data_IF_197027255427
#
_entry.id   IF_197027255427
#
_cell.length_a   1.000
_cell.length_b   1.000
_cell.length_c   1.000
_cell.angle_alpha   90.00
_cell.angle_beta   90.00
_cell.angle_gamma   90.00
#
_symmetry.space_group_name_H-M   'P 1'
#
loop_
_entity.id
_entity.type
_entity.pdbx_description
1 polymer ?
#
# COMPACT_ATOMS: atom_id res chain seq x y z
N UNK A 1 5.19 -0.75 8.07
CA UNK A 1 5.01 0.36 8.40
C UNK A 1 4.21 1.84 8.07
N UNK A 2 3.96 3.06 8.71
CA UNK A 2 2.80 3.85 8.41
C UNK A 2 3.03 4.07 6.59
N UNK A 3 1.97 4.11 6.30
CA UNK A 3 1.23 4.67 5.08
C UNK A 3 2.18 6.17 4.69
N UNK A 4 2.50 6.56 3.92
CA UNK A 4 2.98 8.32 4.00
C UNK A 4 1.85 9.11 3.30
N UNK A 5 1.25 9.84 3.74
CA UNK A 5 0.35 10.58 2.36
C UNK A 5 0.30 12.32 2.79
N UNK A 6 -0.83 12.46 1.88
CA UNK A 6 -0.57 14.46 2.19
C UNK A 6 -1.77 14.48 2.39
N UNK A 7 -2.17 15.48 2.42
CA UNK A 7 -3.75 16.16 3.11
C UNK A 7 -4.82 15.84 2.03
N UNK A 8 -4.77 15.21 1.00
CA UNK A 8 -5.74 14.45 0.08
C UNK A 8 -6.87 16.02 -0.64
N UNK A 9 -7.44 15.83 -0.73
CA UNK A 9 -8.79 16.44 -1.43
C UNK A 9 -9.64 17.15 -0.46
N UNK A 10 -9.49 16.75 1.21
CA UNK A 10 -10.46 16.79 2.06
C UNK A 10 -9.99 18.40 2.22
N UNK A 11 -8.48 18.58 2.13
CA UNK A 11 -7.70 20.05 2.94
C UNK A 11 -7.12 20.80 1.37
N UNK A 12 -6.57 20.15 0.32
CA UNK A 12 -5.70 20.64 -0.60
C UNK A 12 -6.41 21.38 -1.40
N UNK A 13 -6.32 22.13 -1.88
CA UNK A 13 -6.92 22.68 -3.29
C UNK A 13 -6.43 22.07 -4.53
N UNK A 14 -5.32 21.49 -4.94
CA UNK A 14 -5.02 21.03 -5.51
C UNK A 14 -5.23 19.27 -5.45
N UNK A 15 -5.85 18.75 -4.33
CA UNK A 15 -6.29 18.18 -4.23
C UNK A 15 -7.04 17.17 -5.17
N UNK A 16 -7.03 15.82 -5.97
CA UNK A 16 -7.72 15.43 -6.77
C UNK A 16 -8.59 14.11 -6.09
N UNK A 17 -7.69 13.12 -5.38
CA UNK A 17 -8.24 12.34 -4.61
C UNK A 17 -8.26 12.11 -2.99
N UNK A 18 -9.00 11.81 -2.53
CA UNK A 18 -9.20 11.19 -0.64
C UNK A 18 -7.73 10.48 -0.75
N UNK A 19 -6.41 11.30 -0.68
CA UNK A 19 -5.32 10.45 -0.23
C UNK A 19 -5.31 9.60 1.39
N UNK A 20 -5.97 10.70 2.10
CA UNK A 20 -6.01 10.58 3.91
C UNK A 20 -6.53 9.40 4.09
N UNK A 21 -7.90 9.01 3.79
CA UNK A 21 -8.94 7.53 3.35
C UNK A 21 -8.20 6.50 2.44
N UNK A 22 -7.79 6.69 1.70
CA UNK A 22 -6.76 5.78 0.83
C UNK A 22 -5.40 4.85 1.70
N UNK A 23 -4.77 5.96 2.30
CA UNK A 23 -4.01 6.06 2.95
C UNK A 23 -3.92 4.80 4.38
N UNK A 24 -4.83 5.10 5.20
CA UNK A 24 -5.88 4.68 6.14
C UNK A 24 -6.26 3.35 6.19
N UNK A 25 -6.77 2.99 4.64
CA UNK A 25 -6.93 1.91 4.42
C UNK A 25 -6.48 0.63 3.55
N UNK A 26 -5.31 1.39 3.28
CA UNK A 26 -3.93 0.76 3.04
C UNK A 26 -3.04 0.16 4.29
N UNK A 27 -3.22 0.99 5.32
CA UNK A 27 -2.66 1.28 6.38
C UNK A 27 -2.85 -0.53 7.29
N UNK A 28 -4.42 0.21 7.26
CA UNK A 28 -5.58 -1.02 8.02
C UNK A 28 -5.37 -2.24 7.13
N UNK A 29 -5.35 -2.32 5.95
CA UNK A 29 -5.43 -4.05 5.15
C UNK A 29 -3.91 -4.62 4.99
N UNK A 30 -3.02 -4.31 5.53
CA UNK A 30 -1.30 -4.40 5.23
C UNK A 30 -0.76 -4.48 6.50
N UNK A 31 -1.88 -3.62 7.65
CA UNK A 31 -1.42 -3.91 8.79
C UNK A 31 -0.54 -5.40 9.57
N UNK A 32 0.91 -4.95 10.03
CA UNK A 32 1.25 -6.50 10.94
C UNK A 32 1.89 -7.77 9.52
N UNK A 33 2.03 -7.37 8.10
CA UNK A 33 2.18 -7.85 7.23
C UNK A 33 3.78 -7.89 7.18
N UNK A 34 4.31 -8.92 7.11
CA UNK A 34 5.76 -9.72 7.42
C UNK A 34 6.12 -9.49 5.78
N UNK A 35 7.60 -9.13 5.26
CA UNK A 35 7.95 -9.04 4.11
C UNK A 35 9.81 -9.42 4.05
N UNK A 36 10.39 -9.82 3.32
CA UNK A 36 11.70 -10.32 2.99
C UNK A 36 12.56 -9.16 3.71
N UNK A 37 12.16 -7.96 3.53
CA UNK A 37 12.85 -6.45 4.19
C UNK A 37 11.85 -5.63 4.21
N UNK A 38 12.06 -4.44 4.99
CA UNK A 38 11.69 -3.36 4.81
C UNK A 38 10.38 -2.71 3.79
N UNK A 39 9.27 -2.65 3.88
CA UNK A 39 8.24 -1.82 2.71
C UNK A 39 7.57 -0.75 3.29
N UNK A 40 7.84 0.49 2.26
CA UNK A 40 7.25 1.50 2.57
C UNK A 40 6.35 1.91 1.38
N UNK A 41 4.94 2.22 1.40
CA UNK A 41 3.80 3.23 1.03
C UNK A 41 3.73 4.65 0.99
N UNK A 42 3.58 5.04 0.13
CA UNK A 42 2.52 6.27 0.04
C UNK A 42 1.56 6.62 -1.04
N UNK A 43 0.53 7.72 -0.26
CA UNK A 43 -0.46 8.22 -1.06
C UNK A 43 -0.21 9.33 -1.33
N UNK A 44 -0.26 9.97 -2.58
CA UNK A 44 -0.60 11.98 -3.01
C UNK A 44 -1.82 11.82 -3.95
N UNK A 45 -2.39 12.51 -3.23
CA UNK A 45 -4.13 12.96 -3.77
C UNK A 45 -3.41 14.00 -5.21
N UNK A 46 -2.41 13.73 -5.56
CA UNK A 46 -2.59 14.55 -7.06
C UNK A 46 -1.15 14.54 -7.21
N UNK A 47 -1.26 14.52 -8.73
CA UNK A 47 0.66 14.54 -9.46
C UNK A 47 1.96 15.43 -8.83
N UNK A 48 1.51 16.26 -7.60
CA UNK A 48 2.18 16.95 -7.34
C UNK A 48 3.80 16.12 -6.34
N UNK A 49 2.74 14.94 -5.87
CA UNK A 49 3.58 14.03 -5.54
C UNK A 49 4.45 14.39 -3.61
N UNK A 50 3.56 14.81 -3.15
CA UNK A 50 3.88 15.44 -1.63
C UNK A 50 4.10 14.37 -0.78
N UNK A 51 3.87 13.42 -1.18
CA UNK A 51 4.35 12.13 -0.14
C UNK A 51 5.13 11.29 -0.77
N UNK A 52 6.27 11.91 -1.89
CA UNK A 52 7.55 11.18 -2.29
C UNK A 52 7.20 9.83 -2.72
N UNK A 53 5.94 9.77 -3.31
CA UNK A 53 5.51 8.32 -4.22
C UNK A 53 6.34 7.56 -4.94
N UNK A 54 7.24 8.41 -5.31
CA UNK A 54 8.19 8.16 -6.67
C UNK A 54 9.57 7.40 -6.66
N UNK A 55 9.53 7.37 -4.84
CA UNK A 55 10.76 6.74 -4.11
C UNK A 55 9.84 5.52 -3.26
N UNK A 56 9.19 5.78 -3.25
CA UNK A 56 8.19 4.34 -2.35
C UNK A 56 8.29 3.00 -2.70
N UNK A 57 8.58 1.56 -1.83
CA UNK A 57 8.20 0.34 -2.75
C UNK A 57 7.11 0.12 -3.40
N UNK A 58 6.31 0.77 -3.05
CA UNK A 58 4.63 1.14 -3.76
C UNK A 58 4.16 2.34 -3.17
N UNK A 59 3.98 3.10 -4.70
CA UNK A 59 3.13 4.50 -4.40
C UNK A 59 1.89 4.82 -5.37
N UNK A 60 1.31 5.79 -4.90
CA UNK A 60 -0.21 5.56 -5.19
C UNK A 60 -0.11 7.02 -5.48
N UNK A 61 -0.42 7.55 -6.50
CA UNK A 61 -0.46 8.96 -7.48
C UNK A 61 -2.07 9.09 -7.86
N UNK A 62 -3.27 9.98 -6.80
CA UNK A 62 -4.42 10.69 -7.73
C UNK A 62 -4.48 11.33 -8.86
N UNK A 63 -5.31 10.61 -9.63
CA UNK A 63 -5.85 12.02 -11.23
C UNK A 63 -6.89 11.83 -11.41
N UNK A 64 -7.23 12.54 -11.69
CA UNK A 64 -8.74 13.15 -12.31
C UNK A 64 -9.81 12.10 -12.79
N UNK A 65 -9.02 10.39 -12.79
CA UNK A 65 -9.58 9.26 -13.88
C UNK A 65 -9.52 7.96 -12.78
N UNK A 66 -8.84 8.67 -11.34
CA UNK A 66 -8.64 7.44 -11.17
C UNK A 66 -7.27 7.50 -10.23
N UNK A 67 -6.18 6.67 -10.35
CA UNK A 67 -5.12 6.37 -9.24
C UNK A 67 -4.05 5.78 -10.19
N UNK A 68 -2.68 6.35 -10.23
CA UNK A 68 -1.77 5.41 -10.75
C UNK A 68 -1.03 5.24 -9.66
N UNK A 69 -0.61 3.92 -10.30
CA UNK A 69 0.50 3.00 -9.14
C UNK A 69 1.89 3.16 -9.67
N UNK A 70 2.64 2.66 -8.52
CA UNK A 70 3.91 2.89 -9.26
C UNK A 70 4.58 1.38 -7.97
N UNK A 71 5.47 1.25 -8.53
CA UNK A 71 6.48 0.03 -7.70
C UNK A 71 7.87 0.18 -7.59
N UNK A 72 9.01 -0.12 -6.98
CA UNK A 72 10.18 -0.28 -7.25
C UNK A 72 10.75 0.72 -6.34
N UNK A 73 10.47 1.57 -5.99
CA UNK A 73 10.95 3.00 -5.46
C UNK A 73 12.06 2.92 -4.18
N UNK A 74 12.74 3.10 -4.37
CA UNK A 74 13.65 3.35 -2.88
C UNK A 74 14.52 4.71 -2.40
N UNK A 75 13.94 5.31 -1.30
CA UNK A 75 14.01 6.16 -0.81
C UNK A 75 15.72 5.58 0.28
N UNK A 76 16.19 5.15 -0.20
CA UNK A 76 17.44 4.88 0.64
C UNK A 76 19.24 5.51 -0.12
N UNK A 77 19.97 4.93 0.66
CA UNK A 77 21.17 5.24 0.21
C UNK A 77 21.62 5.44 -0.86
N UNK A 78 21.25 4.47 -1.62
CA UNK A 78 21.17 4.73 -3.58
C UNK A 78 19.74 5.01 -3.70
N UNK A 79 19.10 6.24 -4.02
CA UNK A 79 17.80 6.59 -4.72
C UNK A 79 17.39 5.76 -5.95
N UNK A 80 16.16 5.19 -5.93
CA UNK A 80 15.89 4.94 -7.12
C UNK A 80 14.09 4.82 -7.43
N UNK A 81 14.38 5.32 -8.57
CA UNK A 81 12.83 5.85 -9.09
C UNK A 81 11.72 4.89 -9.30
N UNK A 82 10.50 4.51 -8.30
CA UNK A 82 9.71 4.12 -8.60
C UNK A 82 8.74 3.79 -10.18
N UNK A 83 8.77 2.70 -10.44
CA UNK A 83 8.32 2.66 -12.24
C UNK A 83 6.88 2.56 -11.92
N UNK A 84 6.11 3.49 -13.03
CA UNK A 84 4.67 3.33 -13.36
C UNK A 84 4.28 1.79 -13.79
N UNK A 85 3.36 1.35 -12.43
CA UNK A 85 2.81 -0.02 -13.00
C UNK A 85 1.33 -0.11 -13.77
N UNK A 86 0.63 0.41 -13.52
CA UNK A 86 -0.68 0.46 -13.52
C UNK A 86 -1.50 1.73 -13.02
N UNK A 87 -2.73 1.94 -14.20
CA UNK A 87 -3.74 3.19 -13.50
C UNK A 87 -4.80 2.36 -13.41
N UNK A 88 -5.87 2.99 -12.49
CA UNK A 88 -7.23 2.21 -11.79
C UNK A 88 -8.05 3.01 -11.37
N UNK A 89 -9.54 2.89 -11.57
CA UNK A 89 -10.70 4.09 -11.49
C UNK A 89 -10.85 3.70 -9.79
N UNK A 90 -10.82 2.74 -9.13
CA UNK A 90 -11.24 3.11 -7.85
C UNK A 90 -10.44 2.32 -6.43
N UNK A 91 -10.13 2.90 -5.28
CA UNK A 91 -9.77 2.50 -4.18
C UNK A 91 -9.88 1.09 -4.03
N UNK A 92 -10.83 -0.05 -4.26
CA UNK A 92 -10.82 -1.56 -4.37
C UNK A 92 -9.67 -1.93 -5.18
N UNK A 93 -9.78 -1.71 -6.57
CA UNK A 93 -8.77 -1.94 -7.13
C UNK A 93 -7.19 -1.61 -6.90
N UNK A 94 -6.61 -0.24 -6.23
CA UNK A 94 -5.58 -0.05 -5.55
C UNK A 94 -4.79 -0.79 -5.03
N UNK A 95 -5.82 -1.20 -3.97
CA UNK A 95 -5.69 -2.23 -2.56
C UNK A 95 -5.50 -3.77 -3.50
N UNK A 96 -6.32 -4.27 -4.08
CA UNK A 96 -6.11 -5.82 -5.30
C UNK A 96 -4.63 -5.33 -5.35
N UNK A 97 -4.19 -4.42 -6.41
CA UNK A 97 -2.80 -4.63 -7.35
C UNK A 97 -1.67 -4.80 -6.55
N UNK A 98 -2.22 -3.49 -5.13
CA UNK A 98 -1.00 -3.14 -3.94
C UNK A 98 -0.59 -4.77 -3.18
N UNK A 99 -1.60 -5.47 -2.97
CA UNK A 99 -1.76 -6.84 -2.17
C UNK A 99 -1.16 -7.53 -2.84
N UNK A 100 -1.62 -7.68 -4.45
CA UNK A 100 -0.59 -8.42 -5.32
C UNK A 100 0.34 -8.78 -5.89
N UNK A 101 0.65 -7.68 -5.73
CA UNK A 101 2.34 -7.61 -6.10
C UNK A 101 3.03 -7.54 -4.85
N UNK A 102 2.89 -7.04 -3.63
CA UNK A 102 3.37 -7.67 -2.53
C UNK A 102 3.18 -8.78 -2.23
N UNK A 103 2.42 -9.70 -2.34
CA UNK A 103 2.41 -11.03 -1.87
C UNK A 103 3.48 -11.65 -3.39
N UNK A 104 3.18 -10.94 -4.35
CA UNK A 104 4.27 -12.17 -4.93
C UNK A 104 5.58 -11.92 -4.77
N UNK A 105 5.99 -10.28 -4.18
CA UNK A 105 6.83 -10.25 -3.45
C UNK A 105 7.70 -10.64 -2.29
N UNK A 106 6.53 -11.34 -1.73
CA UNK A 106 6.84 -12.35 -0.33
C UNK A 106 7.14 -13.29 -1.11
N UNK A 107 6.53 -14.01 -2.11
CA UNK A 107 6.74 -15.18 -1.98
C UNK A 107 8.19 -15.77 -2.82
N UNK A 108 8.74 -14.57 -3.29
CA UNK A 108 9.44 -14.78 -4.58
C UNK A 108 10.91 -13.91 -4.15
N UNK A 109 10.78 -13.58 -3.18
CA UNK A 109 12.01 -12.18 -3.06
C UNK A 109 13.09 -13.20 -1.42
N UNK A 110 14.33 -13.12 -2.17
CA UNK A 110 15.32 -13.92 -0.99
C UNK A 110 15.11 -12.71 0.06
N UNK A 111 15.95 -12.63 1.47
CA UNK A 111 15.70 -12.59 2.81
C UNK A 111 16.33 -11.09 2.47
N UNK A 112 15.96 -10.36 3.33
CA UNK A 112 16.61 -9.04 2.77
C UNK A 112 16.61 -8.26 1.89
N UNK A 113 16.30 -9.36 0.61
CA UNK A 113 15.99 -8.33 -0.53
C UNK A 113 14.97 -7.47 -1.11
N UNK A 114 14.74 -5.95 -1.39
CA UNK A 114 14.40 -4.84 -1.73
C UNK A 114 13.68 -5.17 -2.43
N UNK A 115 12.37 -4.81 -2.49
CA UNK A 115 11.13 -4.30 -3.47
C UNK A 115 12.12 -4.45 -5.04
N UNK A 116 13.05 -3.10 -4.79
CA UNK A 116 13.73 -2.79 -6.03
C UNK A 116 14.91 -3.35 -6.45
N UNK A 117 15.54 -4.14 -5.67
CA UNK A 117 16.20 -5.22 -5.83
C UNK A 117 16.13 -6.65 -6.78
N UNK A 118 14.45 -6.89 -6.20
CA UNK A 118 13.70 -8.29 -6.48
C UNK A 118 13.04 -7.36 -8.35
N UNK A 119 12.70 -6.44 -8.05
CA UNK A 119 12.34 -5.82 -9.33
C UNK A 119 13.58 -6.21 -10.41
N UNK A 120 15.01 -5.03 -10.09
CA UNK A 120 16.13 -5.56 -11.12
C UNK A 120 16.26 -7.03 -11.32
N UNK A 121 15.89 -7.85 -10.73
CA UNK A 121 16.81 -9.53 -10.81
C UNK A 121 15.19 -9.97 -11.55
N UNK A 122 14.12 -9.83 -11.37
CA UNK A 122 13.17 -10.43 -12.48
C UNK A 122 12.41 -9.82 -13.09
N UNK A 123 12.78 -8.63 -13.42
CA UNK A 123 12.36 -7.40 -14.57
C UNK A 123 10.65 -7.39 -14.25
N UNK A 124 10.97 -6.27 -14.62
CA UNK A 124 9.55 -5.69 -15.00
C UNK A 124 8.60 -6.11 -15.71
N UNK A 125 8.71 -6.96 -16.90
CA UNK A 125 8.02 -7.52 -17.79
C UNK A 125 7.05 -8.74 -17.17
N UNK A 126 7.87 -9.61 -16.18
CA UNK A 126 7.50 -10.61 -15.33
C UNK A 126 6.98 -10.33 -14.27
N UNK A 127 7.00 -9.04 -13.76
CA UNK A 127 5.89 -8.43 -12.36
C UNK A 127 4.60 -8.15 -13.55
N UNK A 128 4.62 -7.47 -14.60
CA UNK A 128 3.60 -7.16 -15.46
C UNK A 128 2.53 -8.77 -15.84
N UNK A 129 3.41 -9.59 -16.44
CA UNK A 129 3.05 -10.62 -16.91
C UNK A 129 1.88 -11.30 -15.84
N UNK A 130 2.78 -11.46 -14.32
CA UNK A 130 2.25 -12.10 -13.13
C UNK A 130 1.00 -11.19 -12.40
N UNK A 131 0.72 -10.19 -12.86
CA UNK A 131 -0.06 -9.71 -12.00
C UNK A 131 -1.31 -8.47 -13.16
N UNK A 132 -0.47 -8.12 -13.97
CA UNK A 132 -1.70 -7.06 -14.98
C UNK A 132 -2.03 -8.25 -16.21
N UNK A 133 -1.07 -9.13 -16.50
CA UNK A 133 -1.84 -9.77 -17.31
C UNK A 133 -2.55 -11.46 -17.12
N UNK A 134 -2.57 -11.67 -16.10
CA UNK A 134 -2.53 -12.55 -15.40
C UNK A 134 -3.75 -12.49 -14.38
N UNK A 135 -4.94 -12.41 -14.27
CA UNK A 135 -6.44 -12.05 -13.78
C UNK A 135 -6.42 -12.69 -13.09
N UNK A 136 -7.11 -13.95 -12.89
CA UNK A 136 -6.64 -15.13 -12.09
C UNK A 136 -5.29 -15.44 -11.11
N UNK A 137 -4.61 -15.08 -11.68
CA UNK A 137 -3.08 -14.86 -10.67
C UNK A 137 -2.72 -14.27 -10.23
N UNK A 138 -3.53 -12.79 -10.01
CA UNK A 138 -3.43 -11.62 -9.39
C UNK A 138 -4.70 -11.62 -8.08
N UNK A 139 -5.92 -11.93 -8.62
CA UNK A 139 -6.97 -12.39 -7.41
C UNK A 139 -6.64 -13.42 -6.55
N UNK A 140 -6.26 -14.59 -6.87
CA UNK A 140 -5.51 -15.60 -5.62
C UNK A 140 -4.22 -15.03 -5.05
N UNK A 141 -3.30 -14.00 -5.69
CA UNK A 141 -2.28 -13.50 -4.95
C UNK A 141 -2.99 -12.38 -3.47
N UNK A 142 -3.82 -11.63 -4.51
CA UNK A 142 -4.47 -10.87 -3.20
C UNK A 142 -5.34 -11.55 -2.33
N UNK A 143 -6.14 -12.86 -2.33
CA UNK A 143 -6.79 -13.70 -1.68
C UNK A 143 -5.69 -13.99 -0.62
N UNK A 144 -4.74 -14.42 -0.87
CA UNK A 144 -3.55 -15.09 -0.44
C UNK A 144 -2.58 -14.12 0.68
N UNK A 145 -2.86 -12.69 0.04
CA UNK A 145 -2.68 -11.74 1.19
C UNK A 145 -3.59 -11.42 2.39
N UNK A 146 -4.40 -11.35 1.94
CA UNK A 146 -5.85 -11.01 3.21
C UNK A 146 -6.20 -12.33 4.06
N UNK A 147 -5.84 -13.51 3.58
CA UNK A 147 -5.41 -14.98 3.98
C UNK A 147 -4.51 -14.77 5.14
N UNK A 148 -3.57 -14.48 4.64
CA UNK A 148 -2.16 -14.59 5.93
C UNK A 148 -2.25 -13.42 6.90
N UNK A 149 -3.38 -12.25 6.44
CA UNK A 149 -3.45 -11.28 7.62
C UNK A 149 -4.72 -11.49 8.35
N UNK A 150 -5.48 -12.11 8.03
CA UNK A 150 -6.87 -12.27 9.05
C UNK A 150 -6.34 -12.54 10.09
N UNK A 151 -5.46 -13.79 10.68
CA UNK A 151 -5.49 -14.60 12.20
C UNK A 151 -5.28 -13.00 13.06
N UNK A 152 -5.11 -12.07 12.78
CA UNK A 152 -4.81 -11.55 14.16
C UNK A 152 -5.64 -10.49 14.37
N UNK A 153 -5.95 -10.15 15.90
CA UNK A 153 -7.23 -8.96 15.96
C UNK A 153 -6.64 -7.93 16.38
N UNK A 154 -6.96 -6.63 15.81
CA UNK A 154 -6.91 -5.72 16.89
C UNK A 154 -6.84 -5.41 17.96
N UNK A 155 -5.36 -5.40 18.78
CA UNK A 155 -5.59 -5.09 20.20
C UNK A 155 -6.74 -3.79 20.87
N UNK A 156 -6.53 -2.80 19.95
CA UNK A 156 -7.27 -1.90 20.35
C UNK A 156 -8.16 -1.93 20.24
N UNK A 157 -8.66 -2.63 19.28
CA UNK A 157 -10.43 -3.12 19.66
C UNK A 157 -11.10 -3.82 20.62
N UNK A 158 -10.12 -4.54 21.26
CA UNK A 158 -10.20 -5.10 22.45
C UNK A 158 -10.19 -4.48 23.02
N UNK A 159 -9.24 -3.49 23.35
CA UNK A 159 -9.04 -2.55 24.97
C UNK A 159 -10.34 -2.03 24.60
N UNK A 160 -10.25 -0.88 23.76
CA UNK A 160 -11.46 0.30 23.54
C UNK A 160 -13.22 -0.23 23.17
N UNK A 161 -13.34 -1.58 23.09
CA UNK A 161 -14.90 -1.78 22.81
C UNK A 161 -15.38 -3.19 23.81
N UNK A 162 -14.54 -4.12 23.64
CA UNK A 162 -14.90 -5.23 23.86
C UNK A 162 -14.44 -5.76 25.51
N UNK A 163 -13.07 -5.02 25.82
CA UNK A 163 -12.58 -5.07 27.37
C UNK A 163 -13.19 -4.62 28.57
N UNK A 164 -12.37 -4.84 29.69
CA UNK A 164 -13.01 -3.94 30.65
C UNK A 164 -12.50 -2.76 31.09
N UNK A 165 -11.59 -2.60 30.34
CA UNK A 165 -11.17 -0.68 29.95
C UNK A 165 -11.73 0.31 28.98
N UNK A 166 -12.78 -0.20 28.69
CA UNK A 166 -13.51 0.28 27.70
C UNK A 166 -14.04 1.76 27.80
N UNK A 167 -14.29 1.81 29.02
CA UNK A 167 -14.54 3.28 30.47
C UNK A 167 -13.38 4.30 29.64
N UNK A 168 -12.41 4.04 29.64
CA UNK A 168 -10.75 4.77 29.25
C UNK A 168 -11.02 5.42 28.09
N UNK A 169 -11.87 4.98 26.89
CA UNK A 169 -12.38 5.55 25.84
C UNK A 169 -13.61 5.99 25.92
N UNK A 170 -14.22 6.38 26.85
CA UNK A 170 -15.34 6.94 26.42
C UNK A 170 -15.18 8.80 26.30
N UNK A 171 -16.18 9.19 25.51
CA UNK A 171 -16.39 10.31 25.17
C UNK A 171 -16.44 11.22 26.33
N UNK A 172 -15.43 12.30 26.87
CA UNK A 172 -15.71 13.03 27.97
C UNK A 172 -16.96 13.75 27.52
N UNK A 173 -17.97 14.35 28.85
CA UNK A 173 -18.87 15.00 28.54
C UNK A 173 -18.41 16.58 28.76
N UNK A 174 -18.70 17.17 28.02
CA UNK A 174 -18.07 18.54 28.11
C UNK A 174 -19.09 19.07 28.43
#
# INVERSE_FOLDING_TARGET
>A
RTVKTCVGSEWCRFGTQDSTQLGIDLEKALWKMWAPHKVKLAVSGCPRNCSEVAIKDVGIIGVDSGWEIYIGGNGGIKTEVAHFFIKVKTDVEVMEYTAAFLQLYREEAFYLERTVHYLARVGMDYIKQRVLEDDAGRIALHERMVFALQVEKDPWIERAKEGVEKHEFEMLAV
#
